data_IF_919664732367
#
_entry.id   IF_919664732367
#
_cell.length_a   1.000
_cell.length_b   1.000
_cell.length_c   1.000
_cell.angle_alpha   90.00
_cell.angle_beta   90.00
_cell.angle_gamma   90.00
#
_symmetry.space_group_name_H-M   'P 1'
#
loop_
_entity.id
_entity.type
_entity.pdbx_description
1 polymer ?
#
# COMPACT_ATOMS: atom_id res chain seq x y z
N UNK A 1 -4.86 23.49 -19.01
CA UNK A 1 -4.63 21.82 -18.40
C UNK A 1 -3.76 21.81 -18.91
N UNK A 2 -2.95 22.41 -18.04
CA UNK A 2 -1.47 21.89 -18.65
C UNK A 2 -0.73 19.97 -18.53
N UNK A 3 -1.69 19.51 -19.61
CA UNK A 3 -1.05 17.91 -19.58
C UNK A 3 0.55 17.98 -19.81
N UNK A 4 0.68 17.39 -18.65
CA UNK A 4 2.76 16.94 -18.92
C UNK A 4 1.90 15.83 -19.72
N UNK A 5 2.46 15.32 -20.61
CA UNK A 5 3.14 13.95 -21.68
C UNK A 5 3.11 12.90 -20.54
N UNK A 6 2.68 11.33 -20.74
CA UNK A 6 3.23 10.83 -20.29
C UNK A 6 2.75 10.17 -18.66
N UNK A 7 1.97 11.50 -18.29
CA UNK A 7 1.17 10.83 -16.95
C UNK A 7 -0.20 10.35 -17.16
N UNK A 8 -0.46 8.89 -16.32
CA UNK A 8 -1.35 8.26 -16.79
C UNK A 8 -2.47 7.73 -14.82
N UNK A 9 -3.54 8.18 -15.29
CA UNK A 9 -4.28 7.74 -13.73
C UNK A 9 -5.25 7.02 -13.84
N UNK A 10 -4.92 5.78 -12.61
CA UNK A 10 -5.80 4.50 -12.52
C UNK A 10 -6.99 5.04 -11.82
N UNK A 11 -8.14 3.88 -12.23
CA UNK A 11 -9.16 4.18 -11.94
C UNK A 11 -9.58 4.58 -10.32
N UNK A 12 -8.21 3.99 -9.42
CA UNK A 12 -8.52 4.15 -8.09
C UNK A 12 -7.67 5.81 -7.83
N UNK A 13 -7.28 6.68 -8.93
CA UNK A 13 -6.79 7.96 -8.82
C UNK A 13 -5.44 8.47 -8.59
N UNK A 14 -4.74 7.33 -8.61
CA UNK A 14 -3.31 6.90 -8.44
C UNK A 14 -2.46 7.26 -9.63
N UNK A 15 -1.91 7.85 -9.98
CA UNK A 15 -0.80 8.63 -11.19
C UNK A 15 0.12 7.79 -10.92
N UNK A 16 0.57 7.43 -12.49
CA UNK A 16 1.41 6.58 -12.85
C UNK A 16 2.33 7.43 -14.12
N UNK A 17 3.55 7.13 -14.27
CA UNK A 17 4.54 7.45 -15.31
C UNK A 17 4.78 6.27 -16.48
N UNK A 18 4.53 6.73 -17.80
CA UNK A 18 4.09 6.07 -18.92
C UNK A 18 5.27 6.03 -19.32
N UNK A 19 6.28 5.05 -19.26
CA UNK A 19 7.54 4.66 -19.92
C UNK A 19 7.41 4.12 -21.22
N UNK A 20 8.20 4.22 -21.82
CA UNK A 20 8.03 3.37 -23.65
C UNK A 20 10.05 2.96 -23.48
N UNK A 21 10.08 2.33 -23.94
CA UNK A 21 11.26 1.34 -24.16
C UNK A 21 11.30 0.58 -25.42
N UNK A 22 12.24 0.79 -26.46
CA UNK A 22 12.11 -0.31 -27.56
C UNK A 22 10.19 -0.73 -27.76
N UNK A 23 9.87 -0.12 -27.81
CA UNK A 23 8.45 -0.31 -28.41
C UNK A 23 7.57 -0.69 -27.19
N UNK A 24 8.02 -1.50 -26.05
CA UNK A 24 7.54 -2.20 -25.15
C UNK A 24 6.92 -0.43 -24.16
N UNK A 25 5.44 -0.63 -23.42
CA UNK A 25 5.14 0.35 -22.89
C UNK A 25 4.68 -0.06 -21.04
N UNK A 26 5.57 0.54 -20.39
CA UNK A 26 6.04 0.10 -18.92
C UNK A 26 4.73 1.29 -18.36
N UNK A 27 4.61 0.87 -17.39
CA UNK A 27 3.79 1.92 -16.35
C UNK A 27 4.38 2.08 -14.87
N UNK A 28 4.92 3.29 -14.45
CA UNK A 28 5.91 3.26 -13.10
C UNK A 28 4.72 4.04 -12.18
N UNK A 29 4.57 3.29 -10.95
CA UNK A 29 3.64 3.82 -9.99
C UNK A 29 4.56 5.17 -9.43
N UNK A 30 3.13 6.54 -9.18
CA UNK A 30 4.36 7.35 -8.57
C UNK A 30 3.44 7.63 -7.07
N UNK A 31 2.65 6.76 -6.44
CA UNK A 31 2.45 6.38 -4.96
C UNK A 31 1.43 7.66 -4.86
N UNK A 32 0.90 8.52 -5.86
CA UNK A 32 0.32 9.32 -5.13
C UNK A 32 -1.07 9.79 -5.96
N UNK A 33 -2.10 10.20 -5.24
CA UNK A 33 -3.27 11.13 -6.23
C UNK A 33 -3.37 12.87 -6.26
N UNK A 34 -2.32 13.27 -5.74
CA UNK A 34 -2.19 14.52 -6.00
C UNK A 34 -1.35 15.01 -7.35
N UNK A 35 -2.01 15.61 -8.04
CA UNK A 35 -1.36 15.56 -9.73
C UNK A 35 0.03 16.23 -9.63
N UNK A 36 -0.03 17.51 -8.24
CA UNK A 36 0.74 18.53 -8.57
C UNK A 36 2.28 17.72 -7.78
N UNK A 37 2.11 16.74 -6.49
CA UNK A 37 3.10 15.79 -6.41
C UNK A 37 3.61 14.84 -7.55
N UNK A 38 2.53 14.37 -8.48
CA UNK A 38 3.06 13.52 -9.51
C UNK A 38 3.56 14.03 -10.14
N UNK A 39 3.35 15.15 -10.48
CA UNK A 39 4.04 16.19 -11.68
C UNK A 39 5.55 16.29 -10.92
N UNK A 40 5.52 16.36 -10.15
CA UNK A 40 7.17 16.71 -9.25
C UNK A 40 8.08 15.93 -9.79
N UNK A 41 7.47 14.39 -9.24
CA UNK A 41 7.38 12.98 -9.11
C UNK A 41 8.21 12.64 -10.42
N UNK A 42 7.26 12.86 -11.65
CA UNK A 42 7.63 12.69 -12.79
C UNK A 42 8.72 13.01 -13.66
N UNK A 43 8.67 14.37 -13.01
CA UNK A 43 9.86 15.29 -13.43
C UNK A 43 11.45 14.65 -13.21
N UNK A 44 10.75 14.56 -11.49
CA UNK A 44 12.38 13.67 -10.81
C UNK A 44 13.12 12.39 -11.56
N UNK A 45 11.85 11.54 -12.02
CA UNK A 45 12.19 10.43 -13.07
C UNK A 45 12.28 10.71 -14.23
N UNK A 46 11.85 11.83 -15.13
CA UNK A 46 12.30 11.79 -16.14
C UNK A 46 13.98 12.43 -16.70
N UNK A 47 14.36 13.54 -15.00
CA UNK A 47 15.56 13.66 -14.90
C UNK A 47 16.40 12.84 -14.80
N UNK A 48 16.28 11.82 -14.02
CA UNK A 48 16.89 10.80 -13.30
C UNK A 48 17.23 9.77 -14.37
N UNK A 49 16.62 9.79 -15.58
CA UNK A 49 16.45 8.75 -16.31
C UNK A 49 17.51 9.01 -17.45
N UNK A 50 17.48 11.03 -17.80
CA UNK A 50 18.36 11.93 -18.46
C UNK A 50 19.49 11.67 -18.30
N UNK A 51 19.80 12.11 -16.51
CA UNK A 51 21.24 11.48 -15.61
C UNK A 51 21.73 10.61 -16.14
N UNK A 52 21.20 9.07 -16.11
CA UNK A 52 21.37 7.94 -16.52
C UNK A 52 21.88 7.84 -18.14
N UNK A 53 21.92 8.47 -18.61
CA UNK A 53 22.90 8.07 -20.06
C UNK A 53 23.71 9.18 -19.71
N UNK A 54 24.61 8.69 -19.67
CA UNK A 54 26.67 9.17 -19.71
C UNK A 54 26.74 10.48 -20.25
N UNK A 55 27.65 11.33 -19.66
CA UNK A 55 28.28 12.75 -19.52
C UNK A 55 27.32 14.02 -19.13
N UNK A 56 27.09 13.91 -18.12
CA UNK A 56 26.51 15.04 -17.24
C UNK A 56 27.32 15.27 -16.17
N UNK A 57 28.21 16.45 -15.40
CA UNK A 57 28.65 16.46 -14.06
C UNK A 57 28.24 17.29 -13.81
N UNK A 58 27.85 16.93 -12.55
CA UNK A 58 26.69 17.81 -11.34
C UNK A 58 27.89 18.67 -11.02
N UNK A 59 29.26 18.25 -10.66
CA UNK A 59 30.05 18.96 -9.94
C UNK A 59 30.72 20.54 -11.28
N UNK A 60 30.17 20.28 -12.41
CA UNK A 60 30.22 21.40 -13.06
C UNK A 60 29.25 22.55 -13.24
N UNK A 61 28.43 21.70 -12.44
CA UNK A 61 26.94 22.31 -12.71
C UNK A 61 27.17 23.75 -11.16
N UNK A 62 27.32 24.97 -11.86
CA UNK A 62 27.67 26.35 -10.61
C UNK A 62 25.94 26.44 -10.34
N UNK A 63 26.10 26.30 -8.92
CA UNK A 63 24.96 26.54 -8.40
C UNK A 63 24.81 28.22 -7.83
N UNK A 64 22.99 28.69 -8.19
CA UNK A 64 23.38 29.68 -7.61
C UNK A 64 21.95 30.10 -7.21
N UNK A 65 21.95 30.24 -5.47
CA UNK A 65 20.88 30.09 -4.82
C UNK A 65 20.07 31.25 -4.71
N UNK A 66 18.86 30.90 -4.90
CA UNK A 66 18.15 32.62 -4.69
C UNK A 66 16.84 31.73 -3.23
N UNK A 67 16.93 33.01 -2.47
CA UNK A 67 15.99 32.48 -1.23
C UNK A 67 15.05 33.63 -1.44
N UNK A 68 13.92 33.90 -1.22
CA UNK A 68 13.06 34.09 -1.35
C UNK A 68 11.70 34.63 0.05
N UNK A 69 11.96 35.44 0.56
CA UNK A 69 11.46 35.54 2.12
C UNK A 69 9.99 35.83 1.84
N UNK A 70 9.08 35.63 2.76
CA UNK A 70 8.06 35.76 2.90
C UNK A 70 7.45 37.05 2.75
N UNK A 71 8.28 38.34 2.88
CA UNK A 71 8.15 39.83 2.68
C UNK A 71 8.08 39.86 1.17
N UNK A 72 8.21 39.61 0.72
CA UNK A 72 9.15 39.89 -1.20
C UNK A 72 10.59 40.15 -0.93
N UNK A 73 11.35 39.68 -0.32
CA UNK A 73 12.93 40.04 -0.59
C UNK A 73 13.88 39.38 -0.93
N UNK A 74 14.29 39.58 -2.07
CA UNK A 74 15.15 38.09 -2.57
C UNK A 74 16.69 38.22 -2.56
N UNK A 75 16.98 36.69 -2.27
CA UNK A 75 18.57 36.69 -1.66
C UNK A 75 19.32 36.31 -2.41
N UNK A 76 20.40 36.48 -3.00
CA UNK A 76 20.96 35.44 -3.71
C UNK A 76 22.32 34.79 -2.88
N UNK A 77 22.70 33.39 -3.01
CA UNK A 77 23.30 33.25 -2.02
C UNK A 77 24.35 31.87 -3.16
N UNK A 78 25.76 32.45 -3.06
CA UNK A 78 26.63 31.58 -3.61
C UNK A 78 26.84 32.27 -4.52
N UNK A 79 26.80 33.60 -5.04
CA UNK A 79 27.33 34.47 -6.10
C UNK A 79 29.25 35.08 -6.16
N UNK A 80 29.81 34.95 -7.39
CA UNK A 80 31.05 35.28 -7.79
C UNK A 80 30.70 36.55 -8.15
N UNK A 81 32.02 37.36 -8.92
CA UNK A 81 32.21 38.66 -8.88
C UNK A 81 31.29 38.65 -10.98
N UNK A 82 31.53 37.37 -11.41
CA UNK A 82 30.99 37.22 -13.19
C UNK A 82 29.83 37.01 -13.14
N UNK A 83 28.98 36.56 -12.07
CA UNK A 83 27.22 36.25 -12.04
C UNK A 83 26.50 37.77 -12.16
N UNK A 84 26.74 39.23 -11.92
CA UNK A 84 26.04 40.22 -12.20
C UNK A 84 25.24 40.42 -13.41
N UNK A 85 25.73 39.84 -14.50
CA UNK A 85 24.89 40.31 -15.70
C UNK A 85 23.70 38.73 -15.89
N UNK A 86 24.25 37.71 -15.07
CA UNK A 86 23.04 36.71 -14.85
C UNK A 86 22.14 36.89 -14.04
N UNK A 87 22.36 37.36 -12.54
CA UNK A 87 21.57 38.00 -11.43
C UNK A 87 20.76 39.21 -12.27
N UNK A 88 21.23 40.36 -12.71
CA UNK A 88 20.47 41.14 -13.78
C UNK A 88 19.38 40.32 -14.69
N UNK A 89 19.37 39.64 -15.67
CA UNK A 89 18.98 39.14 -16.53
C UNK A 89 17.52 38.28 -15.57
N UNK A 90 17.97 37.58 -14.48
CA UNK A 90 16.97 36.94 -13.60
C UNK A 90 16.34 38.13 -13.02
N UNK A 91 16.63 39.06 -12.09
CA UNK A 91 15.86 40.54 -11.96
C UNK A 91 14.73 40.87 -12.77
N UNK A 92 15.53 41.11 -14.30
CA UNK A 92 14.77 41.28 -15.30
C UNK A 92 13.14 40.38 -15.83
N UNK A 93 13.89 39.31 -15.87
CA UNK A 93 12.48 38.25 -16.29
C UNK A 93 11.74 37.84 -14.78
N UNK A 94 12.15 38.72 -13.73
CA UNK A 94 11.07 38.56 -12.70
C UNK A 94 10.31 39.79 -12.18
N UNK A 95 10.47 40.94 -12.93
CA UNK A 95 10.07 42.27 -12.55
C UNK A 95 10.67 43.13 -11.34
N UNK A 96 11.73 42.77 -10.99
CA UNK A 96 11.96 43.02 -9.89
C UNK A 96 13.72 44.27 -9.81
N UNK A 97 13.76 44.76 -10.70
CA UNK A 97 15.32 45.90 -11.36
C UNK A 97 15.20 46.83 -10.30
N UNK A 98 13.58 47.68 -10.03
CA UNK A 98 13.69 49.05 -9.40
C UNK A 98 13.87 48.91 -8.09
N UNK A 99 13.63 47.81 -7.33
CA UNK A 99 13.32 47.89 -6.10
C UNK A 99 14.42 46.82 -4.97
N UNK A 100 15.21 46.45 -5.69
CA UNK A 100 16.88 45.73 -5.26
C UNK A 100 17.50 45.94 -5.93
N UNK A 101 17.85 46.64 -7.06
CA UNK A 101 19.01 46.77 -7.44
C UNK A 101 20.55 47.32 -6.59
N UNK A 102 20.21 48.59 -5.74
CA UNK A 102 21.79 48.91 -5.47
C UNK A 102 21.76 48.21 -4.25
N UNK A 103 20.50 47.08 -3.36
CA UNK A 103 20.62 46.12 -2.34
C UNK A 103 21.83 45.18 -3.00
N UNK A 104 21.77 44.61 -3.29
CA UNK A 104 22.07 43.24 -4.39
C UNK A 104 23.94 43.49 -4.72
N UNK A 105 24.20 44.82 -5.13
CA UNK A 105 25.06 45.41 -6.02
C UNK A 105 25.87 45.61 -4.40
N UNK A 106 25.12 46.23 -3.48
CA UNK A 106 26.26 46.59 -2.19
C UNK A 106 26.65 44.98 -1.41
N UNK A 107 25.47 44.15 -1.70
CA UNK A 107 25.63 42.64 -1.05
C UNK A 107 27.28 42.13 -1.32
N UNK A 108 27.41 42.60 -2.40
CA UNK A 108 28.68 41.69 -3.46
C UNK A 108 29.58 41.96 -2.89
N UNK A 109 30.07 43.11 -2.60
CA UNK A 109 30.99 44.24 -2.91
C UNK A 109 31.57 44.24 -1.30
N UNK A 110 30.64 44.03 0.16
CA UNK A 110 30.68 43.63 1.43
C UNK A 110 31.17 42.39 1.66
N UNK A 111 31.42 41.12 0.65
CA UNK A 111 31.72 39.97 0.83
C UNK A 111 33.17 39.40 0.34
N UNK A 112 33.34 40.91 -0.09
CA UNK A 112 35.17 40.84 -0.85
C UNK A 112 35.47 41.11 0.68
N UNK A 113 35.72 41.57 1.23
CA UNK A 113 36.00 42.57 2.53
C UNK A 113 36.05 41.43 4.06
N UNK A 114 35.67 40.16 4.00
CA UNK A 114 35.16 39.36 5.66
C UNK A 114 36.05 37.73 4.98
N UNK A 115 37.16 38.05 4.27
CA UNK A 115 37.93 36.42 4.42
C UNK A 115 39.14 36.57 5.72
N UNK A 116 38.60 37.53 6.89
CA UNK A 116 40.03 36.76 7.79
C UNK A 116 38.68 36.79 9.27
N UNK A 117 38.32 35.59 9.96
CA UNK A 117 38.63 35.53 11.33
C UNK A 117 37.52 34.75 11.55
N UNK A 118 37.68 33.95 11.69
CA UNK A 118 36.86 32.47 13.13
C UNK A 118 36.28 32.60 14.06
N UNK A 119 35.07 32.77 13.97
CA UNK A 119 33.30 33.28 14.84
C UNK A 119 33.06 31.82 15.43
N UNK A 120 33.39 31.90 16.74
CA UNK A 120 32.09 31.07 17.54
C UNK A 120 31.17 31.25 17.75
N UNK A 121 30.72 30.32 17.89
CA UNK A 121 28.61 29.90 17.62
C UNK A 121 28.40 30.78 19.12
N UNK A 122 27.53 31.77 19.50
CA UNK A 122 26.93 32.35 20.66
C UNK A 122 25.46 31.21 21.41
N UNK A 123 25.77 30.85 22.69
CA UNK A 123 24.57 29.94 23.49
C UNK A 123 23.89 30.52 23.73
N UNK A 124 22.57 30.52 23.85
CA UNK A 124 20.91 30.94 24.71
C UNK A 124 19.82 30.78 24.83
N UNK A 125 19.36 29.75 24.77
CA UNK A 125 18.35 29.87 25.54
C UNK A 125 18.34 28.46 26.62
N UNK A 126 18.05 28.68 27.92
CA UNK A 126 18.33 27.84 29.33
C UNK A 126 17.21 26.64 28.90
N UNK A 127 17.47 25.55 28.40
CA UNK A 127 16.92 24.03 28.61
C UNK A 127 18.19 23.16 29.42
N UNK A 128 17.28 23.53 30.84
CA UNK A 128 18.16 22.25 31.61
C UNK A 128 18.55 21.27 31.36
N UNK A 129 19.99 20.52 31.21
CA UNK A 129 20.50 19.85 30.85
C UNK A 129 19.86 18.52 31.33
N UNK A 130 19.19 17.91 30.49
CA UNK A 130 18.64 16.61 30.99
C UNK A 130 20.00 15.42 30.28
N UNK A 131 20.75 15.28 31.06
CA UNK A 131 22.32 14.39 30.80
C UNK A 131 21.72 13.23 30.92
N UNK A 132 20.77 12.95 29.77
CA UNK A 132 20.55 11.31 29.68
C UNK A 132 21.85 10.54 29.64
N UNK A 133 22.30 9.11 30.18
CA UNK A 133 22.80 8.58 29.61
C UNK A 133 22.94 8.18 28.06
N UNK A 134 23.75 7.78 27.35
CA UNK A 134 23.60 7.83 26.12
C UNK A 134 23.50 6.68 25.38
N UNK A 135 22.36 6.51 25.21
CA UNK A 135 21.67 5.61 24.69
C UNK A 135 21.51 5.10 23.61
N UNK A 136 21.03 3.84 22.95
CA UNK A 136 21.15 3.59 21.25
C UNK A 136 20.66 4.64 20.65
N UNK A 137 21.08 5.35 19.37
CA UNK A 137 20.35 5.94 18.18
C UNK A 137 18.88 4.84 17.90
N UNK A 138 18.36 6.12 17.56
CA UNK A 138 17.13 5.13 16.63
C UNK A 138 17.00 4.08 16.00
N UNK A 139 17.47 4.35 15.20
CA UNK A 139 18.09 3.50 14.00
C UNK A 139 18.44 2.28 14.32
N UNK A 140 19.20 2.08 15.54
CA UNK A 140 20.03 0.94 16.11
C UNK A 140 18.55 0.16 17.12
N UNK A 141 17.56 0.64 17.71
CA UNK A 141 16.49 0.35 18.27
C UNK A 141 15.28 -0.30 17.49
N UNK A 142 15.28 0.28 16.11
CA UNK A 142 14.78 0.22 14.63
C UNK A 142 14.80 -1.61 14.39
N UNK A 143 16.26 -1.62 14.26
CA UNK A 143 17.14 -2.91 13.70
C UNK A 143 16.61 -4.39 14.86
N UNK A 144 17.06 -3.67 16.19
CA UNK A 144 16.78 -4.61 17.47
C UNK A 144 15.02 -5.06 17.33
N UNK A 145 14.10 -4.21 17.21
CA UNK A 145 12.72 -4.71 17.45
C UNK A 145 12.44 -5.11 15.87
N UNK A 146 12.55 -5.42 14.61
CA UNK A 146 12.49 -5.56 13.32
C UNK A 146 13.16 -6.92 13.79
N UNK A 147 14.04 -7.34 14.10
CA UNK A 147 14.61 -8.58 14.38
C UNK A 147 13.13 -9.28 15.41
N UNK A 148 13.44 -9.05 16.52
CA UNK A 148 12.64 -9.46 17.68
C UNK A 148 10.87 -10.19 16.51
N UNK A 149 10.65 -9.11 15.79
CA UNK A 149 9.01 -9.12 15.36
C UNK A 149 9.13 -9.66 14.09
N UNK A 150 10.25 -10.55 13.61
CA UNK A 150 10.90 -11.27 12.66
C UNK A 150 9.93 -12.30 13.46
N UNK A 151 9.71 -13.10 14.72
CA UNK A 151 8.94 -14.28 15.14
C UNK A 151 7.26 -14.06 14.62
N UNK A 152 6.92 -13.33 14.77
CA UNK A 152 5.45 -12.71 14.94
C UNK A 152 4.90 -12.34 13.62
N UNK A 153 5.87 -11.42 12.95
CA UNK A 153 5.19 -10.96 11.95
C UNK A 153 5.21 -11.17 10.16
N UNK A 154 4.61 -11.10 8.98
CA UNK A 154 4.87 -11.46 8.13
C UNK A 154 5.72 -10.25 7.32
N UNK A 155 6.39 -10.64 6.28
CA UNK A 155 7.15 -9.80 5.81
C UNK A 155 6.77 -8.75 5.24
N UNK A 156 5.37 -8.23 5.24
CA UNK A 156 4.86 -7.26 4.34
C UNK A 156 4.41 -6.55 5.55
N UNK A 157 4.34 -7.01 6.44
CA UNK A 157 4.16 -6.11 8.00
C UNK A 157 5.13 -5.44 8.18
N UNK A 158 6.39 -6.14 7.81
CA UNK A 158 7.72 -6.01 8.90
C UNK A 158 8.11 -5.26 7.50
N UNK A 159 7.75 -4.69 6.39
CA UNK A 159 8.13 -3.65 5.18
C UNK A 159 7.49 -2.40 5.31
N UNK A 160 6.39 -2.60 5.93
CA UNK A 160 5.75 -1.50 6.11
C UNK A 160 6.04 -0.60 7.63
N UNK A 161 6.53 -1.53 8.37
CA UNK A 161 7.25 -1.21 10.03
C UNK A 161 8.30 -0.08 9.45
N UNK A 162 9.04 -1.00 8.75
CA UNK A 162 10.75 -0.46 8.46
C UNK A 162 10.26 0.56 7.76
N UNK A 163 9.50 0.62 6.30
CA UNK A 163 9.26 2.15 5.45
C UNK A 163 8.99 3.46 6.56
N UNK A 164 8.08 2.90 7.66
CA UNK A 164 7.38 4.27 8.63
C UNK A 164 8.56 4.27 9.53
N UNK A 165 9.13 4.17 9.52
CA UNK A 165 10.56 4.41 10.76
C UNK A 165 11.69 4.98 9.92
N UNK A 166 11.64 4.75 8.53
CA UNK A 166 12.94 5.31 7.54
C UNK A 166 12.20 6.81 7.55
N UNK A 167 10.67 6.40 7.43
CA UNK A 167 10.01 8.16 7.20
C UNK A 167 9.88 8.76 8.45
N UNK A 168 10.12 8.46 9.25
CA UNK A 168 10.25 9.50 10.75
C UNK A 168 11.58 9.48 11.00
N UNK A 169 12.62 9.00 10.70
CA UNK A 169 13.77 9.18 10.85
C UNK A 169 14.39 10.08 9.84
N UNK A 170 13.68 10.20 8.16
CA UNK A 170 13.80 10.91 7.73
C UNK A 170 13.49 12.52 7.93
N UNK A 171 12.96 12.31 8.63
CA UNK A 171 12.22 13.94 8.99
C UNK A 171 13.23 14.50 10.43
N UNK A 172 13.58 13.70 11.32
CA UNK A 172 14.07 14.30 12.56
C UNK A 172 15.49 13.96 12.68
N UNK A 173 15.70 13.19 12.08
CA UNK A 173 17.42 12.81 11.65
C UNK A 173 17.22 10.92 12.74
N UNK A 174 18.52 10.46 12.87
CA UNK A 174 19.04 9.19 13.69
C UNK A 174 19.52 10.33 15.09
N UNK A 175 18.69 10.56 16.04
CA UNK A 175 18.92 10.42 17.28
C UNK A 175 18.77 9.52 18.03
N UNK A 176 19.44 9.93 19.40
CA UNK A 176 19.56 9.47 20.64
C UNK A 176 17.50 9.06 20.64
N UNK A 177 17.49 7.63 21.30
CA UNK A 177 15.84 7.22 21.38
C UNK A 177 15.47 8.11 22.42
N UNK A 178 16.11 8.63 23.74
CA UNK A 178 15.58 9.35 24.29
C UNK A 178 15.46 10.82 23.78
N UNK A 179 15.60 11.30 22.73
CA UNK A 179 15.61 12.91 22.72
C UNK A 179 14.34 12.74 22.01
N UNK A 180 13.61 11.66 21.30
CA UNK A 180 11.97 11.65 21.38
C UNK A 180 10.99 12.11 21.70
N UNK A 181 10.17 13.10 22.13
CA UNK A 181 9.47 13.63 23.27
C UNK A 181 8.13 13.65 21.91
N UNK A 182 7.16 13.56 23.09
CA UNK A 182 5.76 14.51 22.26
C UNK A 182 5.51 15.41 21.38
N UNK A 183 6.43 15.96 21.59
CA UNK A 183 6.67 17.12 20.66
C UNK A 183 6.96 16.63 18.59
N UNK A 184 7.35 15.92 18.90
CA UNK A 184 8.15 15.24 17.95
C UNK A 184 6.91 14.06 17.18
N UNK A 185 6.48 13.42 18.50
CA UNK A 185 5.09 12.67 17.94
C UNK A 185 4.16 13.90 16.98
N UNK A 186 3.31 14.47 17.51
CA UNK A 186 2.83 15.52 17.40
C UNK A 186 3.20 16.43 16.40
N UNK A 187 4.09 16.93 16.04
CA UNK A 187 4.77 17.19 14.62
C UNK A 187 4.69 15.77 13.48
N UNK A 188 5.18 14.99 13.61
CA UNK A 188 4.81 13.81 13.07
C UNK A 188 3.52 13.81 12.35
N UNK A 189 2.62 13.72 12.98
CA UNK A 189 1.16 13.31 13.53
C UNK A 189 0.79 14.75 12.46
N UNK A 190 1.00 15.54 12.74
CA UNK A 190 0.95 16.92 12.03
C UNK A 190 0.95 16.94 10.47
N UNK A 191 2.12 16.80 9.70
CA UNK A 191 2.93 16.34 8.65
C UNK A 191 1.95 15.23 7.97
N UNK A 192 1.79 13.98 8.58
CA UNK A 192 0.67 12.74 8.31
C UNK A 192 -0.61 13.83 7.80
N UNK A 193 -1.06 14.30 8.57
CA UNK A 193 -2.21 15.16 8.03
C UNK A 193 -2.52 15.95 7.04
N UNK A 194 -1.50 16.65 7.09
CA UNK A 194 -1.43 17.49 6.26
C UNK A 194 -1.21 16.84 4.68
N UNK A 195 -0.74 15.73 4.73
CA UNK A 195 -0.63 14.98 3.59
C UNK A 195 -1.81 14.79 2.82
N UNK A 196 -2.78 14.82 3.69
CA UNK A 196 -4.44 14.27 3.34
C UNK A 196 -4.71 12.52 3.69
N UNK A 197 -4.19 12.10 3.85
CA UNK A 197 -4.15 10.29 4.30
C UNK A 197 -5.06 10.12 5.19
N UNK A 198 -5.87 8.75 4.94
CA UNK A 198 -7.41 8.57 5.66
C UNK A 198 -7.10 8.33 7.22
N UNK A 199 -7.64 8.91 8.14
CA UNK A 199 -7.69 8.57 9.29
C UNK A 199 -7.27 7.03 10.03
N UNK A 200 -7.58 6.10 9.07
CA UNK A 200 -7.25 5.05 9.54
C UNK A 200 -5.55 4.51 9.06
N UNK A 201 -5.28 5.22 7.91
CA UNK A 201 -3.39 4.74 7.64
C UNK A 201 -2.48 5.98 8.81
N UNK A 202 -3.04 6.79 9.18
CA UNK A 202 -2.40 7.80 10.00
C UNK A 202 -2.35 6.92 11.46
N UNK A 203 -3.70 6.23 11.87
CA UNK A 203 -3.66 5.60 12.99
C UNK A 203 -2.94 4.35 12.81
N UNK A 204 -3.16 3.74 11.90
CA UNK A 204 -1.89 2.48 11.80
C UNK A 204 -0.35 2.80 11.66
N UNK A 205 0.05 3.93 10.95
CA UNK A 205 1.17 4.98 11.25
C UNK A 205 1.73 5.21 12.71
N UNK A 206 1.27 5.71 13.24
CA UNK A 206 1.03 6.15 14.73
C UNK A 206 1.53 4.72 15.72
N UNK A 207 0.41 4.03 15.32
CA UNK A 207 0.57 2.80 16.11
C UNK A 207 1.66 2.02 16.16
N UNK A 208 2.31 1.92 14.80
CA UNK A 208 3.66 1.19 14.66
C UNK A 208 4.78 1.95 15.51
N UNK A 209 4.60 2.82 15.45
CA UNK A 209 5.91 4.04 16.03
C UNK A 209 5.80 3.90 17.98
N UNK A 210 4.26 3.86 18.48
CA UNK A 210 3.60 3.41 19.21
C UNK A 210 4.11 2.08 20.05
N UNK A 211 3.91 0.98 19.16
CA UNK A 211 4.58 -0.36 19.55
C UNK A 211 5.83 -0.15 19.39
N UNK A 212 7.17 0.46 18.78
CA UNK A 212 8.53 0.53 19.25
C UNK A 212 8.54 1.47 19.88
N UNK A 213 8.58 2.71 20.32
CA UNK A 213 8.38 2.76 21.21
C UNK A 213 7.84 2.36 22.81
N UNK A 214 7.37 1.64 22.74
CA UNK A 214 6.51 -0.03 24.17
C UNK A 214 7.77 -0.78 24.40
N UNK A 215 8.12 -1.17 22.74
CA UNK A 215 9.41 -2.28 22.95
C UNK A 215 10.59 -1.45 23.38
N UNK A 216 10.90 -0.31 23.47
CA UNK A 216 11.71 0.37 23.97
C UNK A 216 11.87 0.64 25.33
N UNK A 217 10.32 1.07 26.33
CA UNK A 217 10.49 0.93 26.96
C UNK A 217 10.52 -0.31 28.01
N UNK A 218 10.02 -1.23 27.55
CA UNK A 218 10.12 -2.83 27.82
C UNK A 218 11.09 -3.47 27.85
N UNK A 219 12.64 -2.85 27.11
CA UNK A 219 13.70 -3.39 26.96
C UNK A 219 14.62 -2.25 27.63
N UNK A 220 13.83 -1.51 28.42
CA UNK A 220 15.38 -0.30 28.88
C UNK A 220 16.22 0.29 27.99
N UNK A 221 15.54 0.64 26.90
CA UNK A 221 16.18 1.66 26.28
C UNK A 221 15.31 2.95 25.76
N UNK A 222 14.00 3.49 26.31
CA UNK A 222 13.45 4.46 26.83
C UNK A 222 12.93 4.62 27.77
N UNK A 223 13.25 5.66 28.43
CA UNK A 223 13.36 5.85 30.12
C UNK A 223 11.93 6.95 30.17
N UNK A 224 11.19 7.19 29.38
CA UNK A 224 9.89 8.75 29.59
C UNK A 224 8.72 8.07 28.89
N UNK A 225 7.78 8.10 29.22
CA UNK A 225 6.50 8.21 29.00
C UNK A 225 6.50 7.55 27.39
N UNK A 226 6.13 7.29 26.45
CA UNK A 226 5.86 6.69 25.05
C UNK A 226 5.24 7.89 24.26
N UNK A 227 5.66 8.91 23.85
CA UNK A 227 5.45 9.87 23.05
C UNK A 227 3.79 9.80 22.42
N UNK A 228 4.02 8.24 21.79
CA UNK A 228 2.78 8.15 20.83
C UNK A 228 1.46 7.86 21.44
N UNK A 229 1.49 7.71 22.79
CA UNK A 229 0.19 6.90 23.79
C UNK A 229 -0.86 7.88 23.40
N UNK A 230 -0.96 9.15 23.44
CA UNK A 230 -2.04 9.89 23.12
C UNK A 230 -2.12 10.80 21.46
N UNK A 231 -1.22 9.70 20.84
CA UNK A 231 -1.31 10.31 19.22
C UNK A 231 -2.89 10.58 18.54
N UNK A 232 -3.59 9.17 18.61
CA UNK A 232 -4.50 8.74 18.04
C UNK A 232 -5.60 9.36 17.75
N UNK A 233 -5.88 9.36 16.51
CA UNK A 233 -6.99 10.16 15.91
C UNK A 233 -8.36 9.89 15.43
N UNK A 234 -9.49 10.96 15.92
CA UNK A 234 -10.84 10.42 15.86
C UNK A 234 -11.20 9.78 14.17
N UNK A 235 -12.04 8.57 14.32
CA UNK A 235 -12.50 8.27 13.28
C UNK A 235 -14.19 8.64 13.02
N UNK A 236 -14.67 9.63 14.14
CA UNK A 236 -15.85 9.92 14.05
C UNK A 236 -16.61 10.41 12.94
N UNK A 237 -17.36 10.33 12.22
CA UNK A 237 -18.99 10.99 11.07
C UNK A 237 -18.18 11.31 9.96
N UNK A 238 -17.52 12.60 10.48
CA UNK A 238 -16.93 13.10 9.02
C UNK A 238 -15.69 12.49 8.69
N UNK A 239 -15.14 11.95 9.10
CA UNK A 239 -13.95 10.88 8.44
C UNK A 239 -14.80 9.98 7.71
N UNK A 240 -15.96 9.22 8.42
CA UNK A 240 -16.38 8.31 7.66
C UNK A 240 -17.01 8.03 6.88
N UNK A 241 -17.71 8.88 6.16
CA UNK A 241 -18.43 9.63 4.69
C UNK A 241 -16.68 9.22 3.78
N UNK A 242 -15.77 9.25 4.04
CA UNK A 242 -14.79 9.28 3.10
C UNK A 242 -14.62 7.85 2.59
N UNK A 243 -14.51 6.24 3.49
CA UNK A 243 -14.41 5.15 3.02
C UNK A 243 -16.11 4.96 2.36
N UNK A 244 -15.61 5.06 1.05
CA UNK A 244 -15.90 4.42 0.24
C UNK A 244 -16.13 2.71 0.39
N UNK A 245 -17.01 2.24 0.80
CA UNK A 245 -17.37 0.31 0.40
C UNK A 245 -16.97 0.02 -1.04
N UNK A 246 -16.86 -0.82 -1.12
CA UNK A 246 -16.74 -1.90 -1.83
C UNK A 246 -18.12 -1.67 -2.84
N UNK A 247 -17.99 -1.61 -4.22
CA UNK A 247 -19.65 -1.79 -4.52
C UNK A 247 -19.99 -3.17 -5.15
N UNK A 248 -20.74 -3.74 -5.35
CA UNK A 248 -21.29 -5.27 -6.12
C UNK A 248 -21.02 -4.45 -7.40
N UNK A 249 -20.80 -6.08 -8.05
CA UNK A 249 -21.42 -6.08 -9.21
C UNK A 249 -22.24 -6.39 -9.51
N UNK A 250 -23.19 -5.53 -10.73
CA UNK A 250 -24.61 -6.02 -11.26
C UNK A 250 -24.20 -7.17 -11.66
N UNK A 251 -25.83 -7.76 -12.58
CA UNK A 251 -25.65 -8.77 -12.64
C UNK A 251 -24.89 -8.13 -14.30
N UNK A 252 -25.36 -7.06 -15.11
CA UNK A 252 -25.07 -7.29 -16.26
C UNK A 252 -23.33 -6.76 -16.41
N UNK A 253 -22.72 -6.58 -15.20
CA UNK A 253 -21.30 -5.99 -15.13
C UNK A 253 -21.30 -7.79 -15.15
N UNK A 254 -21.66 -8.41 -14.40
CA UNK A 254 -20.93 -10.45 -14.21
C UNK A 254 -21.19 -10.51 -15.82
N UNK A 255 -22.00 -10.17 -16.69
CA UNK A 255 -22.46 -10.88 -17.83
C UNK A 255 -21.23 -10.62 -18.72
N UNK A 256 -21.02 -9.44 -18.74
CA UNK A 256 -20.18 -8.66 -19.68
C UNK A 256 -18.47 -9.04 -19.18
N UNK A 257 -18.27 -9.17 -17.52
CA UNK A 257 -17.01 -9.80 -17.23
C UNK A 257 -16.65 -11.09 -17.69
N UNK A 258 -17.81 -11.82 -17.38
CA UNK A 258 -17.67 -13.23 -18.09
C UNK A 258 -18.21 -13.63 -19.20
N UNK A 259 -18.42 -12.88 -20.18
CA UNK A 259 -18.23 -13.05 -21.42
C UNK A 259 -17.49 -13.68 -22.11
N UNK A 260 -17.11 -14.81 -22.52
CA UNK A 260 -16.20 -15.65 -22.52
C UNK A 260 -15.03 -15.33 -24.19
N UNK A 261 -16.07 -15.08 -25.13
CA UNK A 261 -15.09 -14.39 -26.24
C UNK A 261 -14.39 -13.25 -25.63
N UNK A 262 -14.74 -12.42 -25.11
CA UNK A 262 -13.57 -11.53 -24.36
C UNK A 262 -12.60 -11.67 -23.11
N UNK A 263 -12.98 -12.62 -22.52
CA UNK A 263 -12.43 -12.62 -21.00
C UNK A 263 -11.37 -13.56 -21.55
N UNK A 264 -11.53 -14.73 -21.82
CA UNK A 264 -10.45 -15.51 -22.15
C UNK A 264 -9.29 -15.06 -23.01
N UNK A 265 -9.23 -14.16 -23.90
CA UNK A 265 -8.10 -13.37 -24.48
C UNK A 265 -7.44 -12.30 -23.57
N UNK A 266 -8.44 -11.77 -22.95
CA UNK A 266 -7.34 -10.44 -21.76
C UNK A 266 -7.25 -11.60 -20.78
N UNK A 267 -7.91 -12.79 -19.65
CA UNK A 267 -7.48 -13.35 -18.41
C UNK A 267 -7.02 -14.97 -19.35
N UNK A 268 -5.28 -14.46 -19.92
CA UNK A 268 -4.98 -15.18 -20.59
C UNK A 268 -3.91 -16.45 -20.23
N UNK A 269 -3.78 -15.99 -19.00
CA UNK A 269 -2.98 -17.06 -17.78
C UNK A 269 -4.03 -18.06 -16.82
N UNK A 270 -3.46 -19.04 -15.87
CA UNK A 270 -4.62 -19.73 -15.18
C UNK A 270 -5.25 -18.86 -13.96
N UNK A 271 -3.95 -18.12 -13.55
CA UNK A 271 -4.48 -17.06 -12.41
C UNK A 271 -5.46 -16.32 -13.14
N UNK A 272 -5.30 -15.69 -14.07
CA UNK A 272 -6.15 -14.46 -14.46
C UNK A 272 -7.55 -14.96 -14.89
N UNK A 273 -7.73 -16.22 -15.27
CA UNK A 273 -8.88 -17.11 -15.84
C UNK A 273 -9.42 -17.80 -14.53
N UNK A 274 -8.73 -18.50 -13.92
CA UNK A 274 -9.73 -19.02 -12.70
C UNK A 274 -9.96 -18.20 -11.73
N UNK A 275 -9.18 -17.21 -10.97
CA UNK A 275 -9.50 -16.41 -9.96
C UNK A 275 -10.30 -16.05 -9.42
N UNK A 276 -10.82 -15.04 -10.63
CA UNK A 276 -12.21 -14.22 -10.50
C UNK A 276 -13.68 -15.31 -10.66
N UNK A 277 -13.59 -16.25 -11.05
CA UNK A 277 -14.68 -17.30 -11.36
C UNK A 277 -14.87 -17.92 -10.02
N UNK A 278 -13.52 -18.55 -9.39
CA UNK A 278 -13.63 -18.94 -8.38
C UNK A 278 -13.79 -18.58 -6.99
N UNK A 279 -13.70 -16.86 -7.09
CA UNK A 279 -13.63 -15.96 -6.18
C UNK A 279 -15.37 -15.33 -6.02
N UNK A 280 -15.91 -15.41 -7.04
CA UNK A 280 -17.42 -15.11 -7.31
C UNK A 280 -18.33 -16.77 -6.60
N UNK A 281 -17.57 -17.85 -6.64
CA UNK A 281 -18.45 -19.22 -6.45
C UNK A 281 -17.96 -19.59 -4.84
N UNK A 282 -16.98 -18.76 -4.76
CA UNK A 282 -16.47 -19.29 -3.35
C UNK A 282 -16.30 -18.52 -2.39
N UNK A 283 -16.41 -17.13 -2.64
CA UNK A 283 -15.67 -15.90 -1.67
C UNK A 283 -14.98 -15.91 -1.05
N UNK A 284 -13.68 -16.55 -1.47
CA UNK A 284 -12.52 -16.84 -0.85
C UNK A 284 -11.76 -15.61 -1.02
N UNK A 285 -10.85 -15.09 0.18
CA UNK A 285 -9.73 -14.10 0.28
C UNK A 285 -9.23 -14.20 -1.02
N UNK A 286 -8.56 -13.15 -1.67
CA UNK A 286 -7.76 -12.93 -3.27
C UNK A 286 -6.61 -13.73 -2.90
N UNK A 287 -5.73 -13.14 -1.91
CA UNK A 287 -4.77 -13.85 -1.51
C UNK A 287 -4.56 -15.40 -0.76
N UNK A 288 -5.57 -15.67 -0.39
CA UNK A 288 -5.79 -17.26 0.38
C UNK A 288 -6.13 -17.99 -0.83
N UNK A 289 -6.70 -17.62 -1.89
CA UNK A 289 -6.84 -18.08 -3.25
C UNK A 289 -5.99 -18.01 -3.87
N UNK A 290 -5.13 -17.19 -4.26
CA UNK A 290 -3.97 -17.18 -5.51
C UNK A 290 -2.91 -17.86 -4.59
N UNK A 291 -2.81 -17.89 -3.20
CA UNK A 291 -1.53 -18.89 -2.68
C UNK A 291 -1.91 -20.21 -2.98
N UNK A 292 -3.13 -20.33 -3.09
CA UNK A 292 -3.28 -22.30 -3.08
C UNK A 292 -2.33 -23.07 -3.95
N UNK A 293 -2.54 -24.27 -3.02
CA UNK A 293 -1.46 -25.17 -3.58
C UNK A 293 -2.30 -26.64 -4.10
N UNK A 294 -2.05 -27.73 -4.54
CA UNK A 294 -2.68 -28.47 -4.69
C UNK A 294 -3.25 -29.59 -3.65
N UNK A 295 -2.01 -29.84 -2.08
CA UNK A 295 -3.18 -30.43 -1.24
C UNK A 295 -3.85 -29.76 -0.56
N UNK A 296 -3.92 -28.51 -0.87
CA UNK A 296 -5.29 -27.66 0.11
C UNK A 296 -7.12 -28.07 -0.71
N UNK A 297 -6.06 -28.85 -2.17
CA UNK A 297 -7.47 -28.84 -2.61
C UNK A 297 -7.96 -30.62 -2.62
N UNK A 298 -9.19 -31.34 -1.96
CA UNK A 298 -9.05 -32.71 -1.68
C UNK A 298 -10.88 -32.61 -1.64
N UNK A 299 -11.03 -33.92 -1.37
CA UNK A 299 -12.52 -34.47 -1.04
C UNK A 299 -12.60 -34.54 0.41
N UNK A 300 -13.43 -34.26 0.88
CA UNK A 300 -13.69 -34.45 2.55
C UNK A 300 -15.04 -34.68 2.63
N UNK A 301 -15.47 -35.74 3.33
CA UNK A 301 -16.80 -36.60 3.57
C UNK A 301 -17.23 -36.55 1.88
N UNK A 302 -16.57 -36.73 0.66
CA UNK A 302 -17.18 -36.82 -0.51
C UNK A 302 -17.10 -35.67 -1.15
N UNK A 303 -17.09 -34.52 -0.50
CA UNK A 303 -17.36 -33.38 -1.16
C UNK A 303 -15.97 -32.79 -1.37
N UNK A 304 -15.86 -32.06 -2.96
CA UNK A 304 -14.58 -31.35 -3.00
C UNK A 304 -14.27 -29.94 -2.15
N UNK A 305 -13.45 -29.58 -1.73
CA UNK A 305 -13.25 -28.63 -0.48
C UNK A 305 -11.91 -27.72 -1.15
N UNK A 306 -11.84 -26.69 -1.04
CA UNK A 306 -10.99 -25.68 -0.80
C UNK A 306 -10.92 -25.96 0.64
N UNK A 307 -9.84 -25.73 1.52
CA UNK A 307 -9.09 -26.45 2.47
C UNK A 307 -8.21 -24.94 3.03
N UNK A 308 -8.50 -24.26 3.79
CA UNK A 308 -7.72 -22.68 4.32
C UNK A 308 -7.57 -23.08 5.72
N UNK A 309 -6.07 -23.66 5.26
CA UNK A 309 -5.38 -24.30 6.93
C UNK A 309 -4.67 -22.57 7.16
N UNK A 310 -3.48 -23.08 8.15
CA UNK A 310 -2.78 -21.80 9.10
C UNK A 310 -1.86 -21.62 7.96
N UNK A 311 -1.23 -22.49 6.95
CA UNK A 311 -0.32 -22.41 6.21
C UNK A 311 -0.82 -20.65 5.22
N UNK A 312 -2.12 -20.47 4.56
CA UNK A 312 -2.56 -19.50 4.02
C UNK A 312 -3.22 -18.34 4.83
N UNK A 313 -4.12 -18.94 6.04
CA UNK A 313 -4.90 -18.34 6.77
C UNK A 313 -3.89 -17.11 7.46
N UNK A 314 -4.08 -16.09 7.67
CA UNK A 314 -3.74 -14.72 7.94
C UNK A 314 -3.91 -14.95 9.51
N UNK A 315 -5.23 -15.82 9.86
CA UNK A 315 -5.46 -15.31 11.36
C UNK A 315 -6.01 -17.25 11.89
N UNK A 316 -6.04 -17.22 13.11
CA UNK A 316 -6.79 -18.72 13.57
C UNK A 316 -8.26 -18.75 12.76
N UNK A 317 -8.88 -17.66 12.85
CA UNK A 317 -10.26 -17.47 12.60
C UNK A 317 -10.28 -17.83 11.30
N UNK A 318 -9.37 -17.21 9.91
CA UNK A 318 -9.60 -17.55 8.74
C UNK A 318 -9.74 -18.88 8.57
N UNK A 319 -9.33 -19.89 9.03
CA UNK A 319 -9.22 -21.80 8.74
C UNK A 319 -10.37 -21.91 8.91
N UNK A 320 -10.65 -22.36 7.86
CA UNK A 320 -11.76 -23.28 7.03
C UNK A 320 -11.91 -24.30 5.99
N UNK A 321 -13.20 -25.02 5.90
CA UNK A 321 -13.35 -25.65 4.45
C UNK A 321 -14.25 -24.88 3.85
N UNK A 322 -13.91 -24.58 2.38
CA UNK A 322 -14.97 -23.70 1.69
C UNK A 322 -15.35 -25.32 0.32
N UNK A 323 -16.56 -25.65 0.44
CA UNK A 323 -16.72 -26.41 -0.39
C UNK A 323 -17.03 -26.37 -2.01
N UNK A 324 -16.93 -27.03 -2.73
CA UNK A 324 -16.95 -26.73 -4.56
C UNK A 324 -18.69 -26.52 -4.91
N UNK A 325 -18.60 -24.77 -5.33
CA UNK A 325 -20.18 -24.59 -5.55
C UNK A 325 -20.26 -25.77 -7.05
N UNK A 326 -22.11 -25.90 -7.66
CA UNK A 326 -22.05 -26.73 -8.27
C UNK A 326 -21.58 -26.13 -9.92
N UNK A 327 -21.47 -24.96 -9.81
CA UNK A 327 -20.87 -24.19 -11.07
C UNK A 327 -19.32 -24.19 -11.30
N UNK A 328 -18.50 -24.39 -10.46
CA UNK A 328 -17.41 -25.08 -10.14
C UNK A 328 -16.93 -26.51 -11.22
N UNK A 329 -17.86 -27.23 -10.04
CA UNK A 329 -17.81 -28.84 -10.69
C UNK A 329 -18.12 -29.34 -11.95
N UNK A 330 -19.37 -28.37 -12.86
CA UNK A 330 -19.44 -27.95 -13.82
C UNK A 330 -18.47 -28.00 -15.00
N UNK A 331 -17.69 -26.82 -14.12
CA UNK A 331 -16.98 -26.27 -14.77
C UNK A 331 -15.35 -26.85 -15.37
N UNK A 332 -14.56 -26.54 -16.37
CA UNK A 332 -13.36 -27.43 -16.38
C UNK A 332 -11.92 -27.32 -15.46
N UNK A 333 -12.66 -26.78 -14.62
CA UNK A 333 -11.46 -26.69 -13.41
C UNK A 333 -10.96 -27.88 -12.64
N UNK A 334 -12.05 -28.66 -12.30
CA UNK A 334 -10.89 -30.13 -12.13
C UNK A 334 -10.18 -30.75 -13.09
N UNK A 335 -10.35 -30.44 -14.71
CA UNK A 335 -9.72 -30.81 -16.22
C UNK A 335 -8.29 -30.14 -15.81
N UNK A 336 -8.71 -28.70 -15.30
CA UNK A 336 -7.53 -27.85 -15.42
C UNK A 336 -6.48 -28.70 -13.76
N UNK A 337 -7.31 -28.49 -13.05
CA UNK A 337 -6.17 -29.33 -11.95
C UNK A 337 -5.77 -30.29 -12.03
N UNK A 338 -6.03 -31.59 -12.58
CA UNK A 338 -5.71 -32.92 -13.64
C UNK A 338 -4.10 -32.28 -14.09
N UNK A 339 -4.51 -31.82 -15.39
CA UNK A 339 -3.61 -31.02 -16.29
C UNK A 339 -2.37 -30.54 -15.75
N UNK A 340 -2.52 -29.60 -14.79
CA UNK A 340 -2.01 -28.91 -13.85
C UNK A 340 -0.99 -29.69 -13.21
N UNK A 341 -1.61 -30.13 -12.10
CA UNK A 341 -0.63 -31.36 -11.59
C UNK A 341 0.16 -32.48 -12.16
N UNK A 342 -0.38 -32.63 -13.16
CA UNK A 342 0.40 -33.44 -14.04
C UNK A 342 1.39 -33.15 -14.83
N UNK A 343 1.74 -31.67 -15.13
CA UNK A 343 2.36 -30.98 -16.25
C UNK A 343 3.21 -30.33 -15.44
N UNK A 344 3.48 -29.97 -14.09
CA UNK A 344 4.05 -29.33 -13.06
C UNK A 344 5.52 -30.03 -12.66
N UNK A 345 6.32 -28.73 -12.54
CA UNK A 345 8.06 -29.33 -11.96
C UNK A 345 8.16 -30.00 -10.79
N UNK A 346 8.27 -30.84 -10.08
CA UNK A 346 8.72 -31.24 -8.86
C UNK A 346 9.36 -30.09 -7.89
N UNK A 347 8.29 -30.12 -6.98
CA UNK A 347 8.35 -29.40 -5.84
C UNK A 347 7.94 -27.89 -6.15
N UNK A 348 7.15 -27.84 -7.55
CA UNK A 348 6.13 -26.81 -7.85
C UNK A 348 4.65 -27.16 -7.75
N UNK A 349 4.09 -26.74 -6.26
CA UNK A 349 3.48 -26.98 -5.32
C UNK A 349 1.88 -26.47 -6.30
N UNK A 350 1.53 -25.02 -6.45
CA UNK A 350 0.82 -23.94 -7.21
C UNK A 350 0.00 -23.94 -7.84
N UNK A 351 -1.38 -24.05 -7.28
CA UNK A 351 -2.05 -24.10 -8.73
C UNK A 351 -1.97 -23.24 -10.01
N UNK A 352 -2.42 -22.26 -9.44
CA UNK A 352 -2.17 -20.43 -10.49
C UNK A 352 -0.80 -20.34 -10.73
N UNK A 353 0.47 -20.79 -10.39
CA UNK A 353 1.38 -19.83 -11.04
C UNK A 353 2.38 -21.57 -10.67
N UNK A 354 2.10 -21.90 -12.33
CA UNK A 354 2.77 -23.39 -12.05
C UNK A 354 4.66 -23.68 -12.29
N UNK A 355 4.89 -22.28 -12.77
CA UNK A 355 6.73 -21.68 -12.77
C UNK A 355 6.86 -21.23 -11.33
N UNK A 356 6.16 -21.04 -9.77
CA UNK A 356 6.25 -20.30 -8.81
C UNK A 356 6.56 -21.29 -7.71
N UNK A 357 7.34 -21.31 -6.56
CA UNK A 357 7.46 -21.45 -5.37
C UNK A 357 6.50 -20.55 -4.38
N UNK A 358 6.03 -21.28 -3.36
CA UNK A 358 4.97 -20.82 -2.40
C UNK A 358 6.10 -19.42 -1.88
N UNK A 359 7.43 -19.17 -1.86
CA UNK A 359 8.00 -18.39 -0.94
C UNK A 359 8.10 -17.27 -2.11
N UNK A 360 8.09 -17.35 -3.42
CA UNK A 360 8.37 -16.57 -4.57
C UNK A 360 7.15 -15.43 -4.63
N UNK A 361 6.41 -15.73 -3.74
CA UNK A 361 5.16 -14.57 -3.91
C UNK A 361 5.86 -12.84 -3.48
N UNK A 362 6.73 -12.40 -2.89
CA UNK A 362 7.25 -11.81 -2.39
C UNK A 362 6.66 -10.97 -1.15
N UNK A 363 6.76 -9.40 -1.33
CA UNK A 363 5.90 -8.72 0.08
C UNK A 363 4.37 -8.51 -0.42
N UNK A 364 4.22 -8.98 -1.41
CA UNK A 364 2.84 -8.78 -1.59
C UNK A 364 1.79 -9.49 -1.84
N UNK A 365 2.13 -10.80 -2.22
CA UNK A 365 1.68 -11.91 -2.12
C UNK A 365 1.21 -12.17 -3.72
N UNK A 366 0.59 -13.40 -4.03
CA UNK A 366 0.46 -13.73 -5.38
C UNK A 366 -0.95 -12.53 -6.01
N UNK A 367 -1.58 -12.39 -5.28
CA UNK A 367 -3.13 -11.75 -5.33
C UNK A 367 -3.16 -10.15 -5.86
N UNK A 368 -1.79 -9.46 -5.96
CA UNK A 368 -1.62 -8.35 -6.19
C UNK A 368 -1.78 -8.06 -7.78
N UNK A 369 -1.01 -9.23 -8.26
CA UNK A 369 -1.33 -8.64 -9.96
C UNK A 369 -2.85 -8.82 -10.71
N UNK A 370 -3.34 -10.28 -10.01
CA UNK A 370 -4.54 -10.53 -10.59
C UNK A 370 -5.57 -9.51 -10.28
N UNK A 371 -5.53 -8.88 -9.09
CA UNK A 371 -6.24 -7.66 -9.04
C UNK A 371 -5.98 -5.78 -9.89
N UNK A 372 -5.05 -6.58 -10.57
CA UNK A 372 -4.09 -5.04 -11.31
C UNK A 372 -4.62 -5.75 -12.60
N UNK A 373 -4.75 -6.62 -13.13
CA UNK A 373 -5.37 -7.35 -14.60
C UNK A 373 -6.74 -7.08 -14.35
N UNK A 374 -7.15 -7.87 -13.09
CA UNK A 374 -9.18 -7.22 -13.55
C UNK A 374 -9.31 -5.68 -13.34
N UNK A 375 -8.42 -4.87 -12.83
CA UNK A 375 -8.84 -3.70 -12.56
C UNK A 375 -8.69 -2.69 -14.16
N UNK A 376 -8.03 -3.94 -14.75
CA UNK A 376 -8.00 -3.16 -16.28
C UNK A 376 -8.66 -3.60 -17.23
N UNK A 377 -9.16 -4.91 -16.97
CA UNK A 377 -10.29 -5.53 -17.53
C UNK A 377 -11.43 -4.86 -17.89
N UNK A 378 -11.69 -4.68 -16.24
CA UNK A 378 -12.87 -3.60 -15.56
C UNK A 378 -12.99 -2.23 -16.35
N UNK A 379 -11.96 -1.91 -16.36
CA UNK A 379 -11.21 -0.58 -17.28
C UNK A 379 -11.91 -0.55 -18.93
N UNK A 380 -11.38 -1.87 -19.60
CA UNK A 380 -11.73 -2.12 -20.81
C UNK A 380 -13.15 -2.16 -21.34
N UNK A 381 -14.16 -2.99 -20.35
CA UNK A 381 -15.23 -3.18 -20.19
C UNK A 381 -16.51 -2.02 -20.03
N UNK A 382 -15.58 -0.88 -19.80
CA UNK A 382 -16.12 0.42 -19.14
C UNK A 382 -17.10 0.50 -18.15
N UNK A 383 -16.47 -0.15 -17.00
CA UNK A 383 -16.98 -0.38 -15.45
C UNK A 383 -16.15 0.44 -15.01
N UNK A 384 -16.10 1.86 -15.05
CA UNK A 384 -15.48 2.41 -14.44
C UNK A 384 -15.40 3.49 -12.99
N UNK A 385 -16.75 2.43 -12.17
CA UNK A 385 -16.84 2.83 -10.68
C UNK A 385 -15.56 2.19 -10.04
N UNK A 386 -14.93 3.44 -9.16
CA UNK A 386 -13.45 3.04 -8.42
C UNK A 386 -13.59 2.53 -7.39
N UNK A 387 -14.92 1.82 -6.92
CA UNK A 387 -15.19 0.95 -6.38
C UNK A 387 -15.44 -0.54 -6.27
N UNK A 388 -15.93 -0.73 -7.67
CA UNK A 388 -15.90 -2.22 -8.44
C UNK A 388 -14.48 -2.21 -8.49
N UNK A 389 -13.66 -3.43 -7.64
CA UNK A 389 -12.50 -4.38 -7.70
C UNK A 389 -12.87 -5.45 -7.87
N UNK A 390 -11.34 -6.41 -7.87
CA UNK A 390 -11.44 -8.27 -7.69
C UNK A 390 -12.37 -8.24 -6.30
N UNK A 391 -12.15 -7.32 -4.89
CA UNK A 391 -13.25 -7.39 -3.56
C UNK A 391 -14.69 -7.85 -3.86
N UNK A 392 -15.11 -6.59 -4.97
CA UNK A 392 -16.17 -6.93 -5.27
C UNK A 392 -16.80 -8.39 -5.47
N UNK A 393 -16.26 -9.30 -6.32
CA UNK A 393 -16.60 -10.75 -6.33
C UNK A 393 -17.26 -11.46 -4.90
N UNK A 394 -16.16 -11.18 -4.22
CA UNK A 394 -16.48 -11.51 -2.47
C UNK A 394 -17.80 -10.82 -2.14
N UNK A 395 -18.29 -9.71 -2.37
CA UNK A 395 -19.22 -9.08 -1.83
C UNK A 395 -20.47 -9.61 -2.46
N UNK A 396 -20.10 -9.60 -3.75
CA UNK A 396 -21.30 -10.40 -4.62
C UNK A 396 -21.59 -12.00 -3.68
N UNK A 397 -20.54 -12.63 -3.73
CA UNK A 397 -21.07 -13.57 -3.04
C UNK A 397 -21.25 -14.27 -1.54
N UNK A 398 -20.80 -12.65 -0.47
CA UNK A 398 -21.54 -12.51 0.81
C UNK A 398 -23.17 -11.98 0.73
N UNK A 399 -23.60 -11.14 -0.18
CA UNK A 399 -25.09 -10.94 -0.54
C UNK A 399 -25.08 -11.36 -1.04
N UNK A 400 -25.11 -12.37 -2.13
CA UNK A 400 -25.65 -13.90 -2.46
C UNK A 400 -26.75 -14.24 -1.76
N UNK A 401 -25.58 -14.71 -0.27
CA UNK A 401 -26.39 -15.72 0.55
C UNK A 401 -26.54 -14.57 1.95
N UNK A 402 -26.76 -13.47 1.67
CA UNK A 402 -27.39 -12.78 2.67
C UNK A 402 -28.88 -12.40 1.78
N UNK A 403 -28.62 -12.53 0.53
CA UNK A 403 -30.36 -12.43 0.00
C UNK A 403 -31.31 -13.73 -0.43
N UNK A 404 -30.45 -14.88 0.27
CA UNK A 404 -30.50 -16.21 0.29
C UNK A 404 -31.87 -16.56 1.51
N UNK A 405 -31.01 -15.53 2.72
CA UNK A 405 -31.62 -15.12 4.14
C UNK A 405 -31.12 -16.83 5.13
N UNK A 406 -29.66 -16.88 4.70
CA UNK A 406 -29.01 -18.16 5.01
C UNK A 406 -28.42 -17.59 6.21
N UNK A 407 -28.82 -18.78 7.62
CA UNK A 407 -28.43 -17.81 8.67
C UNK A 407 -26.62 -17.61 8.91
N UNK A 408 -26.90 -16.78 9.79
CA UNK A 408 -25.33 -16.04 9.65
C UNK A 408 -24.11 -17.02 10.08
N UNK A 409 -24.38 -17.57 10.86
CA UNK A 409 -23.27 -18.67 11.17
C UNK A 409 -22.69 -19.38 10.02
N UNK A 410 -23.47 -19.74 8.99
CA UNK A 410 -22.99 -20.50 7.34
C UNK A 410 -22.50 -19.26 6.78
N UNK A 411 -22.82 -18.13 6.75
CA UNK A 411 -21.74 -17.67 6.24
C UNK A 411 -20.89 -17.36 6.42
N UNK A 412 -20.45 -17.30 8.05
CA UNK A 412 -19.33 -16.74 8.34
C UNK A 412 -18.81 -18.05 8.62
N UNK A 413 -18.91 -19.44 8.61
CA UNK A 413 -18.20 -20.22 8.17
C UNK A 413 -17.34 -20.32 7.01
N UNK A 414 -18.62 -20.56 5.75
CA UNK A 414 -18.09 -19.97 4.30
C UNK A 414 -16.89 -18.66 4.47
N UNK A 415 -16.71 -17.58 4.68
CA UNK A 415 -16.06 -16.48 4.59
C UNK A 415 -15.14 -16.23 6.01
N UNK A 416 -14.94 -17.14 6.83
CA UNK A 416 -14.30 -16.75 7.86
C UNK A 416 -13.89 -15.50 8.78
N UNK A 417 -15.53 -15.06 9.09
CA UNK A 417 -15.74 -13.57 9.28
C UNK A 417 -16.12 -14.08 10.99
N UNK A 418 -15.61 -14.42 11.63
CA UNK A 418 -16.12 -14.77 12.97
C UNK A 418 -16.19 -14.05 14.04
N UNK A 419 -15.21 -13.03 14.01
CA UNK A 419 -14.49 -12.14 14.86
C UNK A 419 -15.17 -10.54 14.32
N UNK A 420 -15.18 -10.40 13.27
CA UNK A 420 -15.42 -9.13 12.58
C UNK A 420 -16.57 -8.44 13.00
N UNK A 421 -17.68 -8.69 12.95
CA UNK A 421 -19.07 -8.72 13.47
C UNK A 421 -19.29 -8.13 14.62
N UNK A 422 -20.26 -7.13 15.09
CA UNK A 422 -20.71 -6.35 16.13
C UNK A 422 -21.56 -7.35 16.97
N UNK A 423 -22.31 -8.28 16.43
CA UNK A 423 -22.52 -9.66 16.98
C UNK A 423 -21.33 -10.24 17.59
N UNK A 424 -21.73 -10.74 18.80
CA UNK A 424 -21.26 -10.88 19.75
C UNK A 424 -21.23 -12.54 19.48
N UNK A 425 -20.55 -13.07 18.69
CA UNK A 425 -20.66 -14.26 18.22
C UNK A 425 -19.29 -15.35 19.57
N UNK A 426 -18.78 -14.66 20.05
CA UNK A 426 -17.58 -15.20 20.90
C UNK A 426 -18.29 -16.00 22.25
N UNK A 427 -19.52 -15.64 22.58
CA UNK A 427 -20.69 -16.71 23.37
C UNK A 427 -19.90 -18.37 23.61
N UNK A 428 -19.98 -18.63 24.36
CA UNK A 428 -19.22 -19.95 24.93
C UNK A 428 -20.27 -21.07 23.74
N UNK A 429 -21.37 -20.70 23.79
CA UNK A 429 -22.11 -21.39 23.17
C UNK A 429 -22.10 -21.12 21.63
N UNK A 430 -21.86 -20.09 21.40
CA UNK A 430 -21.55 -20.36 19.44
C UNK A 430 -20.39 -21.03 19.48
N UNK A 431 -19.52 -20.66 20.16
CA UNK A 431 -18.10 -21.27 20.00
C UNK A 431 -18.49 -22.60 19.76
N UNK A 432 -18.65 -23.46 21.30
CA UNK A 432 -18.51 -24.78 21.55
C UNK A 432 -19.60 -25.72 20.08
N UNK A 433 -20.85 -24.87 19.82
CA UNK A 433 -21.77 -25.44 19.29
C UNK A 433 -22.20 -25.02 18.31
N UNK A 434 -21.90 -24.14 17.39
CA UNK A 434 -22.14 -23.53 15.77
C UNK A 434 -20.88 -22.68 15.18
N UNK A 435 -19.71 -22.84 15.86
CA UNK A 435 -18.24 -22.65 14.88
C UNK A 435 -18.15 -23.86 13.83
N UNK A 436 -18.28 -25.06 13.63
CA UNK A 436 -17.79 -26.00 13.09
C UNK A 436 -19.39 -26.39 12.69
N UNK A 437 -20.06 -26.01 11.30
CA UNK A 437 -20.83 -26.34 10.48
C UNK A 437 -20.58 -27.56 9.81
N UNK A 438 -21.01 -28.70 9.79
CA UNK A 438 -20.86 -30.20 9.02
C UNK A 438 -20.66 -29.54 7.41
N UNK A 439 -19.75 -30.22 6.36
CA UNK A 439 -19.84 -29.83 5.19
C UNK A 439 -20.65 -29.40 4.13
N UNK A 440 -21.42 -31.00 4.33
CA UNK A 440 -22.68 -30.93 3.56
C UNK A 440 -23.57 -29.64 3.54
N UNK A 441 -23.95 -29.58 5.19
CA UNK A 441 -24.36 -28.16 5.18
C UNK A 441 -24.38 -26.37 4.99
N UNK A 442 -22.67 -26.73 4.44
CA UNK A 442 -22.41 -25.61 3.82
C UNK A 442 -22.12 -26.11 2.21
N UNK A 443 -22.14 -26.69 1.64
CA UNK A 443 -22.10 -27.34 0.62
C UNK A 443 -23.72 -26.88 -0.41
N UNK A 444 -24.78 -27.37 0.81
CA UNK A 444 -26.36 -27.36 0.41
C UNK A 444 -26.69 -25.62 0.49
N UNK A 445 -25.70 -24.94 1.22
CA UNK A 445 -25.66 -23.30 1.42
C UNK A 445 -25.43 -22.94 -0.18
N UNK A 446 -24.17 -23.03 -0.21
CA UNK A 446 -23.26 -22.96 -1.57
C UNK A 446 -23.95 -23.00 -2.59
N UNK A 447 -24.73 -24.44 -2.85
CA UNK A 447 -24.89 -23.98 -4.31
C UNK A 447 -26.59 -24.12 -4.64
N UNK A 448 -27.11 -23.27 -4.10
CA UNK A 448 -28.45 -22.23 -4.22
C UNK A 448 -27.93 -20.89 -4.40
N UNK A 449 -26.22 -20.80 -4.79
CA UNK A 449 -26.01 -19.33 -5.29
C UNK A 449 -26.40 -19.46 -7.16
N UNK A 450 -26.82 -18.89 -7.53
CA UNK A 450 -26.76 -18.47 -8.98
C UNK A 450 -26.58 -17.50 -9.66
N UNK A 451 -25.78 -17.35 -10.49
CA UNK A 451 -25.21 -15.92 -11.07
C UNK A 451 -25.78 -16.13 -12.78
N UNK A 452 -25.97 -15.05 -13.76
CA UNK A 452 -26.45 -14.95 -14.69
C UNK A 452 -25.14 -15.31 -15.76
N UNK A 453 -24.11 -15.55 -15.28
CA UNK A 453 -23.12 -16.52 -16.21
C UNK A 453 -22.96 -17.69 -16.70
N UNK A 454 -22.88 -17.96 -18.35
CA UNK A 454 -22.91 -19.64 -18.15
C UNK A 454 -21.00 -20.07 -17.59
N UNK A 455 -21.70 -21.65 -17.74
CA UNK A 455 -19.85 -22.28 -16.77
C UNK A 455 -18.95 -21.87 -18.21
N UNK A 456 -17.95 -22.44 -17.48
CA UNK A 456 -16.59 -22.73 -18.66
C UNK A 456 -16.49 -23.99 -18.59
N UNK A 457 -17.14 -23.84 -20.24
CA UNK A 457 -17.14 -25.71 -21.06
C UNK A 457 -15.56 -25.96 -21.46
#
# INVERSE_FOLDING_TARGET
MHKLPRLYQSRHGVYYLRIIRNKVKTRLSLGTKDFRIARLLALRANMELAMSNRDFDLDAIRKLGVEISPTGQVKFTEVKADDLDTISAVLDRLGLREKYAQEAINSVLAQSARASSSGSLPVGMPQGDRVTPKSKPFSEVVELYLVEKKLDNVPKTLYDKERIYSEFQGFFGDLDINQYTANEAVSYKNRILAEGKSASIINSRLSFLRSLFEYAIGNNLYFATNPFEKTKISNKAKLKQQVRSYKELTTEDLKFIFNEVAYRPFMDTPDYHWLPFLALYSGIRQNELASMQFHHIHQHESVWVFDITAEIAKNKNSIRMVPFHKAILESKFLDYLTQAKASRKDGYEMIFFPDKLPTEGGKNGFGKNISRRFGDYLDLLKITDDRKTFHSLRSNFINALTNLNLHPAIIMGLVGHYEQAKLDLSSPHFVNYQKKKPIHVLKEAIDKLEYPIKNWH
#
